data_IF_026772607810
#
_entry.id   IF_026772607810
#
_cell.length_a   1.000
_cell.length_b   1.000
_cell.length_c   1.000
_cell.angle_alpha   90.00
_cell.angle_beta   90.00
_cell.angle_gamma   90.00
#
_symmetry.space_group_name_H-M   'P 1'
#
loop_
_entity.id
_entity.type
_entity.pdbx_description
1 polymer ?
#
# COMPACT_ATOMS: atom_id res chain seq x y z
N UNK A 1 -30.41 -33.33 21.21
CA UNK A 1 -29.29 -33.16 22.39
C UNK A 1 -27.87 -32.73 22.72
N UNK A 2 -27.32 -33.68 21.19
CA UNK A 2 -25.67 -34.03 20.55
C UNK A 2 -25.49 -32.88 20.01
N UNK A 3 -26.53 -32.13 18.67
CA UNK A 3 -25.75 -31.26 17.84
C UNK A 3 -25.83 -29.90 18.61
N UNK A 4 -27.01 -29.11 19.64
CA UNK A 4 -26.77 -28.37 20.32
C UNK A 4 -25.33 -28.01 21.10
N UNK A 5 -24.67 -29.18 21.82
CA UNK A 5 -24.07 -28.79 22.63
C UNK A 5 -21.81 -29.08 21.67
N UNK A 6 -22.53 -29.87 20.27
CA UNK A 6 -20.98 -29.70 19.34
C UNK A 6 -21.35 -28.20 18.90
N UNK A 7 -22.42 -27.40 18.10
CA UNK A 7 -22.85 -26.34 17.77
C UNK A 7 -22.27 -25.04 18.39
N UNK A 8 -22.36 -25.32 20.23
CA UNK A 8 -22.06 -24.35 21.24
C UNK A 8 -20.29 -24.48 21.42
N UNK A 9 -19.77 -25.82 21.38
CA UNK A 9 -18.06 -25.90 21.52
C UNK A 9 -17.70 -25.38 20.21
N UNK A 10 -18.18 -25.15 18.77
CA UNK A 10 -17.71 -24.80 17.87
C UNK A 10 -17.52 -23.28 18.14
N UNK A 11 -18.64 -22.68 18.44
CA UNK A 11 -18.37 -21.54 18.61
C UNK A 11 -17.54 -20.82 19.82
N UNK A 12 -17.41 -21.58 20.49
CA UNK A 12 -16.60 -21.36 21.52
C UNK A 12 -15.03 -21.44 21.25
N UNK A 13 -14.86 -22.33 20.52
CA UNK A 13 -13.61 -22.81 19.79
C UNK A 13 -13.17 -21.35 18.42
N UNK A 14 -14.17 -21.02 17.70
CA UNK A 14 -13.72 -20.23 16.58
C UNK A 14 -13.72 -18.85 17.35
N UNK A 15 -14.68 -18.40 18.51
CA UNK A 15 -14.17 -17.09 19.52
C UNK A 15 -13.05 -17.09 20.10
N UNK A 16 -12.37 -18.13 20.59
CA UNK A 16 -11.20 -18.31 21.01
C UNK A 16 -9.94 -17.56 20.32
N UNK A 17 -10.03 -18.63 18.99
CA UNK A 17 -9.27 -18.22 17.95
C UNK A 17 -9.61 -17.03 17.19
N UNK A 18 -10.40 -16.11 17.48
CA UNK A 18 -10.78 -14.88 16.95
C UNK A 18 -9.99 -13.60 17.64
N UNK A 19 -10.37 -14.26 19.61
CA UNK A 19 -9.71 -13.42 20.32
C UNK A 19 -8.17 -13.34 20.57
N UNK A 20 -7.20 -14.82 20.03
CA UNK A 20 -6.13 -15.13 19.74
C UNK A 20 -5.60 -14.10 18.74
N UNK A 21 -6.49 -14.31 17.68
CA UNK A 21 -5.71 -13.48 16.54
C UNK A 21 -5.40 -11.81 16.77
N UNK A 22 -6.81 -11.15 17.31
CA UNK A 22 -6.63 -10.13 18.00
C UNK A 22 -5.49 -9.60 18.67
N UNK A 23 -5.23 -10.60 19.20
CA UNK A 23 -4.42 -10.48 20.64
C UNK A 23 -2.89 -10.32 19.32
N UNK A 24 -2.62 -11.24 18.58
CA UNK A 24 -1.84 -11.01 17.94
C UNK A 24 -1.28 -9.92 17.05
N UNK A 25 -2.57 -9.82 16.28
CA UNK A 25 -2.30 -8.32 15.25
C UNK A 25 -1.81 -7.23 16.47
N UNK A 26 -2.88 -6.90 17.70
CA UNK A 26 -2.20 -5.92 18.83
C UNK A 26 -1.02 -5.69 18.58
N UNK A 27 -0.03 -7.13 19.37
CA UNK A 27 1.30 -6.87 19.39
C UNK A 27 2.15 -7.16 18.41
N UNK A 28 1.52 -7.30 16.95
CA UNK A 28 2.52 -6.97 16.02
C UNK A 28 2.33 -5.70 15.53
N UNK A 29 1.13 -4.71 15.72
CA UNK A 29 1.02 -3.49 15.62
C UNK A 29 1.87 -2.55 16.56
N UNK A 30 1.91 -3.04 18.14
CA UNK A 30 3.22 -2.09 18.60
C UNK A 30 4.50 -2.39 18.36
N UNK A 31 4.87 -3.47 17.89
CA UNK A 31 6.35 -3.74 17.66
C UNK A 31 6.27 -2.62 16.49
N UNK A 32 5.22 -2.95 15.06
CA UNK A 32 5.62 -1.91 14.04
C UNK A 32 5.70 -0.32 14.04
N UNK A 33 4.86 0.13 15.18
CA UNK A 33 5.10 1.12 15.48
C UNK A 33 6.54 2.31 16.06
N UNK A 34 6.31 0.71 17.38
CA UNK A 34 7.86 1.27 17.61
C UNK A 34 8.99 1.28 16.92
N UNK A 35 9.39 0.43 16.23
CA UNK A 35 10.47 0.44 14.38
C UNK A 35 10.24 1.48 13.75
N UNK A 36 8.65 2.37 13.06
CA UNK A 36 8.28 3.49 12.64
C UNK A 36 8.64 4.76 13.37
N UNK A 37 8.67 4.68 14.98
CA UNK A 37 9.02 5.52 15.34
C UNK A 37 10.74 5.86 15.67
N UNK A 38 11.36 4.43 16.01
CA UNK A 38 12.72 4.85 16.28
C UNK A 38 13.48 4.56 15.59
N UNK A 39 13.46 4.39 14.26
CA UNK A 39 14.34 3.64 12.97
C UNK A 39 13.85 4.51 11.96
N UNK A 40 15.01 5.31 11.45
CA UNK A 40 14.70 5.94 9.81
C UNK A 40 15.01 4.77 8.93
N UNK A 41 14.51 5.35 7.50
CA UNK A 41 13.95 4.42 6.52
C UNK A 41 13.25 2.96 6.88
N UNK A 42 13.29 3.29 7.83
CA UNK A 42 12.54 1.66 8.25
C UNK A 42 10.95 0.90 7.56
N UNK A 43 10.25 2.23 6.67
CA UNK A 43 8.72 2.61 5.81
C UNK A 43 8.60 1.02 5.24
N UNK A 44 9.17 0.65 4.46
CA UNK A 44 9.75 -1.28 3.75
C UNK A 44 9.34 -2.02 4.89
N UNK A 45 10.43 -2.11 5.71
CA UNK A 45 10.83 -2.98 6.62
C UNK A 45 9.26 -3.43 7.42
N UNK A 46 8.80 -1.91 8.10
CA UNK A 46 7.38 -2.14 8.47
C UNK A 46 5.80 -2.36 7.64
N UNK A 47 6.08 -2.04 6.46
CA UNK A 47 4.99 -2.69 5.14
C UNK A 47 5.29 -3.91 4.97
N UNK A 48 6.41 -4.67 5.18
CA UNK A 48 6.77 -6.47 5.16
C UNK A 48 6.20 -6.54 6.26
N UNK A 49 6.48 -6.47 7.37
CA UNK A 49 5.99 -6.84 8.91
C UNK A 49 4.51 -6.97 8.49
N UNK A 50 3.65 -5.61 7.97
CA UNK A 50 2.64 -5.63 8.39
C UNK A 50 1.88 -6.67 7.29
N UNK A 51 2.35 -6.73 6.01
CA UNK A 51 2.22 -7.75 5.52
C UNK A 51 2.11 -9.37 6.02
N UNK A 52 3.07 -9.79 6.64
CA UNK A 52 3.38 -10.98 6.64
C UNK A 52 2.23 -11.38 8.26
N UNK A 53 1.83 -10.39 8.78
CA UNK A 53 1.44 -10.49 10.05
C UNK A 53 -0.33 -10.56 9.62
N UNK A 54 -0.53 -9.82 7.91
CA UNK A 54 -1.77 -10.36 7.40
C UNK A 54 -2.95 -9.45 8.22
N UNK A 55 -2.46 -8.19 8.33
CA UNK A 55 -3.65 -7.04 9.02
C UNK A 55 -2.73 -6.06 9.92
N UNK A 56 -3.16 -4.99 10.19
CA UNK A 56 -2.67 -4.58 11.61
C UNK A 56 -3.18 -3.57 12.28
N UNK A 57 -3.43 -2.92 12.98
CA UNK A 57 -4.19 -1.64 13.48
C UNK A 57 -4.54 -0.15 13.45
N UNK A 58 -5.20 0.68 12.70
CA UNK A 58 -5.26 1.50 12.27
C UNK A 58 -4.11 3.05 12.56
N UNK A 59 -3.76 2.63 13.70
CA UNK A 59 -2.59 3.43 14.44
C UNK A 59 -1.15 2.81 13.53
N UNK A 60 -1.16 2.09 13.05
CA UNK A 60 0.25 0.95 12.60
C UNK A 60 0.46 1.83 10.86
N UNK A 61 -0.58 1.50 10.49
CA UNK A 61 -0.77 2.56 9.19
C UNK A 61 -0.29 4.02 9.00
N UNK A 62 -0.44 4.88 10.01
CA UNK A 62 -0.43 6.32 10.34
C UNK A 62 0.65 5.84 10.36
N UNK A 63 1.60 5.25 11.59
CA UNK A 63 2.75 5.29 12.08
C UNK A 63 3.99 4.95 10.70
N UNK A 64 2.99 4.01 9.50
CA UNK A 64 4.69 3.81 8.84
C UNK A 64 4.15 5.50 7.43
N UNK A 65 2.77 5.74 7.53
CA UNK A 65 2.66 6.86 6.36
C UNK A 65 3.57 8.19 7.10
N UNK A 66 3.74 8.45 8.66
CA UNK A 66 4.72 9.28 9.33
C UNK A 66 5.99 9.23 9.00
N UNK A 67 6.45 8.01 8.93
CA UNK A 67 7.84 8.01 8.81
C UNK A 67 8.10 7.85 7.16
N UNK A 68 7.39 7.44 6.73
CA UNK A 68 7.50 7.80 4.64
C UNK A 68 7.47 9.11 5.04
N UNK A 69 6.51 9.97 5.38
CA UNK A 69 6.36 11.45 4.93
C UNK A 69 8.21 11.95 5.30
N UNK A 70 8.42 11.95 6.86
CA UNK A 70 9.52 12.56 7.89
C UNK A 70 10.60 11.75 7.03
N UNK A 71 11.31 10.55 6.32
CA UNK A 71 11.97 10.34 5.54
C UNK A 71 12.43 10.41 3.99
N UNK A 72 11.33 11.07 3.32
CA UNK A 72 11.22 11.03 2.09
C UNK A 72 10.83 9.69 1.30
N UNK A 73 10.53 8.97 1.97
CA UNK A 73 10.79 7.49 1.12
C UNK A 73 9.39 7.16 0.10
N UNK A 74 10.13 7.31 -1.04
CA UNK A 74 9.47 7.47 -2.19
C UNK A 74 9.17 5.50 -2.67
N UNK A 75 10.01 4.64 -1.97
CA UNK A 75 10.00 3.35 -2.33
C UNK A 75 8.57 2.69 -1.09
N UNK A 76 8.83 2.98 0.26
CA UNK A 76 7.89 3.21 1.01
C UNK A 76 6.15 3.54 0.50
N UNK A 77 6.38 4.99 0.14
CA UNK A 77 5.10 5.79 -0.10
C UNK A 77 4.39 4.92 -1.74
N UNK A 78 5.32 4.13 -2.45
CA UNK A 78 5.03 3.26 -3.73
C UNK A 78 4.64 2.63 -3.10
N UNK A 79 4.60 1.21 -1.99
CA UNK A 79 3.83 0.16 -1.53
C UNK A 79 2.54 0.72 -0.65
N UNK A 80 2.48 1.43 0.23
CA UNK A 80 1.87 2.02 0.83
C UNK A 80 0.59 2.79 0.27
N UNK A 81 0.78 3.15 -0.91
CA UNK A 81 0.07 3.50 -1.77
C UNK A 81 -0.96 2.56 -2.99
N UNK A 82 -0.38 1.94 -3.37
CA UNK A 82 -0.88 0.47 -3.90
C UNK A 82 -1.56 -0.30 -2.59
N UNK A 83 -1.29 -0.76 -1.55
CA UNK A 83 -1.97 -1.30 -0.56
C UNK A 83 -3.02 -0.53 -0.06
N UNK A 84 -3.08 0.93 -0.15
CA UNK A 84 -4.72 1.45 0.03
C UNK A 84 -5.36 1.42 -0.81
N UNK A 85 -4.94 0.80 -2.22
CA UNK A 85 -5.98 1.17 -3.30
C UNK A 85 -6.94 -0.45 -3.20
N UNK A 86 -6.45 -1.36 -2.60
CA UNK A 86 -7.30 -2.83 -2.01
C UNK A 86 -7.82 -2.87 -1.22
N UNK A 87 -7.53 -2.20 0.40
CA UNK A 87 -7.70 -1.92 1.27
C UNK A 87 -8.84 -0.36 1.28
N UNK A 88 -10.41 -0.44 0.86
CA UNK A 88 -10.87 0.47 1.36
C UNK A 88 -11.40 0.88 2.79
N UNK A 89 -11.08 2.33 2.94
CA UNK A 89 -10.97 2.86 4.51
C UNK A 89 -9.69 2.52 4.96
N UNK A 90 -8.46 2.43 4.49
CA UNK A 90 -7.09 2.59 5.38
C UNK A 90 -7.39 4.32 5.60
N UNK A 91 -6.57 4.43 7.15
CA UNK A 91 -6.35 5.50 7.69
C UNK A 91 -5.42 6.54 7.21
N UNK A 92 -4.78 6.58 6.27
CA UNK A 92 -4.08 6.98 5.28
C UNK A 92 -4.18 8.58 4.07
N UNK A 93 -3.19 9.29 3.57
CA UNK A 93 -3.66 9.89 2.66
C UNK A 93 -2.89 9.46 1.37
N UNK A 94 -3.36 8.54 1.27
CA UNK A 94 -3.16 7.75 -0.79
C UNK A 94 -2.65 8.82 -1.49
N UNK A 95 -3.31 10.21 -1.49
CA UNK A 95 -2.87 10.97 -2.25
C UNK A 95 -1.53 11.98 -2.27
N UNK A 96 -1.64 12.11 -0.95
CA UNK A 96 0.50 12.66 -0.35
C UNK A 96 1.22 11.62 -0.59
N UNK A 97 1.04 10.03 -0.48
CA UNK A 97 1.72 9.16 -1.16
C UNK A 97 2.32 8.84 -2.46
N UNK A 98 0.80 9.11 -3.19
CA UNK A 98 0.79 9.19 -4.83
C UNK A 98 2.18 10.38 -5.05
N UNK A 99 1.72 11.76 -4.74
CA UNK A 99 2.67 13.08 -4.94
C UNK A 99 4.04 12.75 -4.18
N UNK A 100 4.35 12.22 -3.25
CA UNK A 100 6.05 11.60 -2.80
C UNK A 100 6.69 11.23 -3.81
N UNK A 101 5.49 9.98 -4.48
CA UNK A 101 6.13 8.72 -5.61
C UNK A 101 6.48 9.90 -6.58
N UNK A 102 5.58 10.75 -7.05
CA UNK A 102 5.83 11.03 -8.59
C UNK A 102 6.59 12.08 -8.47
N UNK A 103 7.52 12.53 -7.24
CA UNK A 103 8.13 14.10 -7.22
C UNK A 103 9.54 13.01 -6.83
N UNK A 104 9.86 11.84 -6.26
CA UNK A 104 10.84 11.60 -5.69
C UNK A 104 11.48 10.12 -6.30
N UNK A 105 9.76 9.40 -6.74
CA UNK A 105 10.56 8.12 -6.97
C UNK A 105 11.40 7.98 -8.44
N UNK A 106 11.92 6.97 -8.62
CA UNK A 106 12.25 6.43 -10.11
C UNK A 106 11.33 6.26 -10.47
N UNK A 107 11.54 5.97 -12.59
CA UNK A 107 11.10 5.89 -13.48
C UNK A 107 10.00 4.88 -13.36
N UNK A 108 10.67 4.15 -12.88
CA UNK A 108 10.17 2.51 -12.77
C UNK A 108 8.61 2.32 -11.63
N UNK A 109 8.36 3.00 -10.86
CA UNK A 109 7.94 3.20 -9.81
C UNK A 109 6.38 4.37 -10.16
N UNK A 110 7.47 5.20 -10.74
CA UNK A 110 6.20 6.56 -11.60
C UNK A 110 5.35 5.29 -13.05
N UNK A 111 5.84 4.16 -13.89
CA UNK A 111 5.51 3.95 -14.74
C UNK A 111 4.61 2.58 -13.60
N UNK A 112 4.92 2.27 -12.39
CA UNK A 112 4.11 1.42 -12.03
C UNK A 112 2.77 2.05 -11.75
N UNK A 113 2.93 2.86 -10.98
CA UNK A 113 1.60 4.12 -10.92
C UNK A 113 0.50 4.47 -11.94
N UNK A 114 1.20 5.06 -13.06
CA UNK A 114 0.74 5.00 -14.06
C UNK A 114 -0.41 3.49 -14.43
N UNK A 115 0.47 2.64 -13.86
CA UNK A 115 -0.46 1.39 -14.74
C UNK A 115 -1.76 0.55 -14.00
N UNK A 116 -0.91 1.19 -12.31
CA UNK A 116 -1.69 0.24 -11.61
C UNK A 116 -2.85 1.38 -10.87
N UNK A 117 -2.67 2.34 -10.88
CA UNK A 117 -3.78 3.12 -9.96
C UNK A 117 -5.29 3.69 -11.21
N UNK A 118 -6.23 3.75 -10.72
CA UNK A 118 -7.72 3.59 -11.24
C UNK A 118 -7.35 4.31 -11.53
N UNK A 119 -7.13 6.03 -11.18
CA UNK A 119 -7.18 7.05 -11.95
C UNK A 119 -5.47 7.66 -11.55
N UNK A 120 -4.29 7.84 -12.32
CA UNK A 120 -3.44 8.12 -12.31
C UNK A 120 -3.25 9.72 -12.71
N UNK A 121 -2.24 9.91 -11.63
CA UNK A 121 -1.43 11.88 -12.55
C UNK A 121 -0.86 11.90 -13.64
N UNK A 122 -1.72 11.61 -15.01
CA UNK A 122 -0.49 11.02 -16.10
C UNK A 122 0.02 12.28 -16.50
N UNK A 123 -0.57 13.44 -16.55
CA UNK A 123 0.51 14.35 -17.19
C UNK A 123 1.41 14.91 -16.09
N UNK A 124 1.30 14.82 -14.84
CA UNK A 124 2.44 14.86 -13.84
C UNK A 124 4.04 13.49 -13.96
N UNK A 125 3.25 12.58 -14.08
CA UNK A 125 4.11 10.87 -14.50
C UNK A 125 4.52 11.68 -15.79
N UNK A 126 4.47 11.67 -16.93
CA UNK A 126 4.50 12.08 -18.10
C UNK A 126 6.15 13.55 -17.82
N UNK A 127 5.59 14.39 -17.01
CA UNK A 127 6.69 15.55 -17.18
C UNK A 127 7.69 14.65 -16.79
N UNK A 128 7.38 14.16 -15.81
CA UNK A 128 8.82 13.80 -14.84
C UNK A 128 9.62 12.91 -15.73
N UNK A 129 8.87 11.91 -16.73
CA UNK A 129 9.96 10.49 -17.18
C UNK A 129 10.57 11.50 -18.41
N UNK A 130 9.53 12.56 -19.32
CA UNK A 130 10.48 12.86 -20.16
C UNK A 130 11.61 13.82 -20.08
N UNK A 131 10.99 14.23 -18.74
CA UNK A 131 12.66 15.35 -17.72
C UNK A 131 13.60 14.22 -17.92
N UNK A 132 13.63 13.29 -17.31
CA UNK A 132 14.59 12.40 -17.42
C UNK A 132 15.12 12.00 -18.43
N UNK A 133 15.15 12.20 -19.72
CA UNK A 133 15.77 11.82 -21.18
C UNK A 133 15.71 10.10 -20.70
N UNK A 134 15.09 9.29 -20.44
CA UNK A 134 14.94 7.79 -20.36
C UNK A 134 14.67 7.15 -21.30
N UNK A 135 15.07 6.93 -22.82
CA UNK A 135 14.35 6.21 -23.55
C UNK A 135 13.18 4.99 -23.61
N UNK A 136 14.19 4.17 -22.49
CA UNK A 136 13.06 2.96 -21.95
C UNK A 136 12.03 3.57 -21.74
N UNK A 137 12.31 4.55 -20.13
CA UNK A 137 10.87 4.81 -20.10
C UNK A 137 9.36 5.43 -20.47
N UNK A 138 10.03 6.10 -21.17
CA UNK A 138 9.69 6.93 -22.36
C UNK A 138 8.78 6.43 -23.61
N UNK A 139 10.02 5.39 -24.18
CA UNK A 139 8.88 4.43 -24.99
C UNK A 139 7.89 3.51 -24.12
N UNK A 140 7.79 2.87 -22.80
CA UNK A 140 6.96 2.20 -21.71
C UNK A 140 5.75 2.72 -21.70
N UNK A 141 6.11 4.34 -21.58
CA UNK A 141 4.92 5.24 -21.00
C UNK A 141 4.46 5.71 -22.54
N UNK A 142 4.72 5.60 -23.32
CA UNK A 142 4.16 5.89 -24.92
C UNK A 142 3.25 4.92 -25.52
N UNK A 143 4.16 3.56 -24.96
CA UNK A 143 3.42 2.58 -25.27
C UNK A 143 1.91 1.93 -24.71
N UNK A 144 2.16 2.72 -23.16
CA UNK A 144 0.80 2.13 -22.23
C UNK A 144 -0.27 3.38 -22.96
N UNK A 145 0.01 4.53 -22.97
CA UNK A 145 -1.34 5.60 -23.15
C UNK A 145 -1.27 5.37 -24.95
N UNK A 146 -0.55 4.89 -25.68
CA UNK A 146 -1.08 4.58 -27.20
C UNK A 146 -2.39 3.54 -26.57
N UNK A 147 -2.29 2.33 -25.83
CA UNK A 147 -3.12 1.80 -25.33
C UNK A 147 -4.46 2.25 -24.71
N UNK A 148 -4.28 2.55 -23.65
CA UNK A 148 -4.69 3.61 -22.90
C UNK A 148 -4.84 5.10 -22.88
N UNK A 149 -6.09 6.04 -23.75
CA UNK A 149 -5.79 7.12 -24.64
C UNK A 149 -6.03 8.04 -23.01
N UNK A 150 -7.31 7.70 -22.18
CA UNK A 150 -7.69 8.28 -20.91
C UNK A 150 -6.82 7.90 -19.96
N UNK A 151 -5.71 7.27 -19.75
CA UNK A 151 -5.03 6.69 -18.58
C UNK A 151 -5.39 5.87 -17.36
N UNK A 152 -6.59 5.52 -17.65
CA UNK A 152 -7.16 4.24 -16.80
C UNK A 152 -5.50 3.35 -16.44
N UNK A 153 -5.62 2.74 -15.02
CA UNK A 153 -4.48 1.85 -15.05
C UNK A 153 -5.65 0.51 -15.68
N UNK A 154 -4.81 -0.75 -15.57
CA UNK A 154 -5.07 -1.68 -16.31
C UNK A 154 -6.21 -2.50 -15.92
N UNK A 155 -6.04 -2.39 -14.31
CA UNK A 155 -7.66 -2.99 -13.41
C UNK A 155 -9.01 -2.00 -14.18
N UNK A 156 -9.38 -1.41 -15.04
CA UNK A 156 -10.38 -1.09 -15.49
C UNK A 156 -10.94 -1.76 -16.78
N UNK A 157 -9.59 -2.90 -17.04
CA UNK A 157 -9.98 -2.88 -18.45
C UNK A 157 -10.52 -4.88 -18.27
N UNK A 158 -11.16 -4.78 -17.24
CA UNK A 158 -11.50 -6.42 -16.91
C UNK A 158 -13.24 -6.74 -15.67
N UNK A 159 -13.54 -5.19 -16.28
CA UNK A 159 -15.17 -5.51 -15.96
C UNK A 159 -16.30 -5.86 -16.52
#
# INVERSE_FOLDING_TARGET
MTSELKNTQIQEAELTAIEKRREYLKSESLRIIDIAASEPYSALKCIHQLSVAGGATEATYIAIEQRIVADQDAAGAYHLALLAQNTPDLPIDARQLIELVVNKGDNAQRLALLKNLPLPPVETIKTYILASDDGDAIGQMNAYLQINPEGYGSQHMLA
#
